data_IF_603472904926
#
_entry.id   IF_603472904926
#
_cell.length_a   1.000
_cell.length_b   1.000
_cell.length_c   1.000
_cell.angle_alpha   90.00
_cell.angle_beta   90.00
_cell.angle_gamma   90.00
#
_symmetry.space_group_name_H-M   'P 1'
#
loop_
_entity.id
_entity.type
_entity.pdbx_description
1 polymer ?
2 non-polymer ?
3 non-polymer ?
4 water ?
#
# COMPACT_ATOMS: atom_id res chain seq x y z
N UNK A 14 -0.03 -26.51 14.48
CA UNK A 14 -0.38 -25.13 14.86
C UNK A 14 -1.21 -24.47 13.77
N UNK A 15 -2.38 -23.96 14.16
CA UNK A 15 -3.28 -23.33 13.21
C UNK A 15 -3.58 -21.89 13.56
N UNK A 16 -3.94 -21.09 12.55
CA UNK A 16 -4.31 -19.70 12.72
C UNK A 16 -5.82 -19.60 12.52
N UNK A 17 -6.51 -18.81 13.36
CA UNK A 17 -7.95 -18.57 13.15
C UNK A 17 -8.14 -17.78 11.84
N UNK A 18 -7.20 -16.88 11.51
CA UNK A 18 -7.11 -16.06 10.31
C UNK A 18 -5.71 -15.39 10.31
N UNK A 19 -5.32 -14.79 9.18
CA UNK A 19 -4.03 -14.13 9.06
C UNK A 19 -4.25 -12.76 8.42
N UNK A 20 -4.06 -11.68 9.20
CA UNK A 20 -4.29 -10.33 8.69
C UNK A 20 -3.02 -9.51 8.79
N UNK A 21 -2.77 -8.61 7.85
CA UNK A 21 -1.57 -7.79 7.87
C UNK A 21 -1.83 -6.34 7.53
N UNK A 22 -1.15 -5.41 8.21
CA UNK A 22 -1.29 -3.99 7.90
C UNK A 22 0.09 -3.50 7.60
N UNK A 23 0.31 -3.01 6.41
CA UNK A 23 1.62 -2.57 5.99
C UNK A 23 1.55 -1.10 5.67
N UNK A 24 2.40 -0.27 6.29
CA UNK A 24 2.39 1.18 6.07
C UNK A 24 3.78 1.62 5.65
N UNK A 25 3.86 2.49 4.65
CA UNK A 25 5.15 3.03 4.23
C UNK A 25 5.07 4.53 4.01
N UNK A 26 5.82 5.30 4.78
CA UNK A 26 5.83 6.75 4.64
C UNK A 26 7.13 7.21 3.96
N UNK A 27 7.00 7.96 2.86
CA UNK A 27 8.15 8.42 2.08
C UNK A 27 8.06 9.88 1.70
N UNK A 28 6.89 10.32 1.23
CA UNK A 28 6.69 11.70 0.82
C UNK A 28 6.28 12.55 1.99
N UNK A 29 7.29 13.01 2.73
CA UNK A 29 7.10 13.85 3.91
C UNK A 29 7.03 15.32 3.48
N UNK A 30 6.12 16.11 4.08
CA UNK A 30 6.01 17.53 3.71
C UNK A 30 7.13 18.36 4.36
N UNK A 31 7.48 18.04 5.59
CA UNK A 31 8.47 18.81 6.34
C UNK A 31 9.75 18.03 6.66
N UNK A 32 9.96 16.86 6.04
CA UNK A 32 11.12 16.03 6.37
C UNK A 32 11.75 15.31 5.15
N UNK A 33 12.97 14.73 5.25
CA UNK A 33 13.57 14.04 4.10
C UNK A 33 12.79 12.86 3.55
N UNK A 34 12.75 12.75 2.22
CA UNK A 34 12.07 11.66 1.56
C UNK A 34 12.88 10.38 1.73
N UNK A 35 12.20 9.22 1.64
CA UNK A 35 12.77 7.88 1.73
C UNK A 35 12.31 7.07 0.49
N UNK A 36 13.22 6.27 -0.13
CA UNK A 36 12.82 5.53 -1.34
C UNK A 36 12.39 4.11 -1.05
N UNK A 37 13.09 3.47 -0.10
CA UNK A 37 12.89 2.07 0.25
C UNK A 37 11.46 1.67 0.66
N UNK A 38 10.67 2.44 1.44
CA UNK A 38 9.31 1.97 1.80
C UNK A 38 8.46 1.54 0.61
N UNK A 39 8.62 2.24 -0.54
CA UNK A 39 7.93 1.94 -1.78
C UNK A 39 8.10 0.49 -2.20
N UNK A 40 9.32 0.05 -2.51
CA UNK A 40 9.57 -1.32 -2.92
C UNK A 40 9.40 -2.31 -1.76
N UNK A 41 9.79 -1.93 -0.53
CA UNK A 41 9.68 -2.78 0.66
C UNK A 41 8.22 -3.21 0.98
N UNK A 42 7.27 -2.26 1.07
CA UNK A 42 5.86 -2.61 1.32
C UNK A 42 5.29 -3.38 0.14
N UNK A 43 5.68 -3.03 -1.09
CA UNK A 43 5.23 -3.76 -2.27
C UNK A 43 5.68 -5.24 -2.23
N UNK A 44 6.96 -5.51 -1.96
CA UNK A 44 7.46 -6.89 -1.92
C UNK A 44 6.94 -7.66 -0.72
N UNK A 45 6.81 -6.97 0.42
CA UNK A 45 6.27 -7.60 1.60
C UNK A 45 4.80 -7.97 1.41
N UNK A 46 4.04 -7.20 0.64
CA UNK A 46 2.64 -7.53 0.35
C UNK A 46 2.50 -8.83 -0.44
N UNK A 47 3.28 -8.99 -1.52
CA UNK A 47 3.20 -10.20 -2.34
C UNK A 47 3.63 -11.42 -1.54
N UNK A 48 4.70 -11.28 -0.74
CA UNK A 48 5.16 -12.42 0.05
C UNK A 48 4.13 -12.81 1.09
N UNK A 49 3.55 -11.84 1.80
CA UNK A 49 2.51 -12.15 2.79
C UNK A 49 1.26 -12.74 2.14
N UNK A 50 0.89 -12.26 0.95
CA UNK A 50 -0.24 -12.81 0.18
C UNK A 50 0.03 -14.25 -0.22
N UNK A 51 1.29 -14.59 -0.56
CA UNK A 51 1.70 -15.96 -0.86
C UNK A 51 1.53 -16.89 0.33
N UNK A 52 1.64 -16.35 1.56
CA UNK A 52 1.44 -17.04 2.83
C UNK A 52 -0.04 -17.06 3.27
N UNK A 53 -0.97 -16.66 2.39
CA UNK A 53 -2.41 -16.65 2.61
C UNK A 53 -2.89 -15.65 3.67
N UNK A 54 -2.23 -14.48 3.73
CA UNK A 54 -2.57 -13.36 4.61
C UNK A 54 -3.45 -12.34 3.87
N UNK A 55 -4.54 -11.86 4.48
CA UNK A 55 -5.33 -10.76 3.90
C UNK A 55 -4.49 -9.52 4.23
N UNK A 56 -4.06 -8.75 3.24
CA UNK A 56 -3.15 -7.63 3.45
C UNK A 56 -3.79 -6.27 3.13
N UNK A 57 -3.37 -5.23 3.84
CA UNK A 57 -3.77 -3.86 3.55
C UNK A 57 -2.42 -3.12 3.45
N UNK A 58 -2.09 -2.58 2.29
CA UNK A 58 -0.85 -1.87 2.08
C UNK A 58 -1.14 -0.39 1.84
N UNK A 59 -0.58 0.48 2.67
CA UNK A 59 -0.86 1.90 2.57
C UNK A 59 0.39 2.72 2.47
N UNK A 60 0.39 3.65 1.53
CA UNK A 60 1.53 4.51 1.29
C UNK A 60 1.22 5.92 1.73
N UNK A 61 2.23 6.61 2.26
CA UNK A 61 2.17 8.02 2.64
C UNK A 61 0.92 8.43 3.42
N UNK A 62 0.90 8.07 4.72
CA UNK A 62 -0.22 8.35 5.60
C UNK A 62 -0.01 9.50 6.60
N UNK A 63 -1.01 10.36 6.74
CA UNK A 63 -0.99 11.43 7.75
C UNK A 63 -1.34 10.81 9.12
N UNK A 64 -1.14 11.57 10.22
CA UNK A 64 -1.39 11.13 11.59
C UNK A 64 -2.75 10.46 11.78
N UNK A 65 -3.85 11.13 11.40
CA UNK A 65 -5.19 10.58 11.57
C UNK A 65 -5.43 9.34 10.74
N UNK A 66 -4.80 9.23 9.57
CA UNK A 66 -4.96 8.03 8.75
C UNK A 66 -4.24 6.84 9.36
N UNK A 67 -3.09 7.07 9.98
CA UNK A 67 -2.33 6.02 10.66
C UNK A 67 -3.11 5.53 11.86
N UNK A 68 -3.65 6.47 12.66
CA UNK A 68 -4.38 6.10 13.86
C UNK A 68 -5.64 5.29 13.54
N UNK A 69 -6.30 5.58 12.42
CA UNK A 69 -7.47 4.84 11.98
C UNK A 69 -7.04 3.45 11.49
N UNK A 70 -6.01 3.39 10.64
CA UNK A 70 -5.50 2.12 10.13
C UNK A 70 -5.04 1.18 11.25
N UNK A 71 -4.20 1.65 12.18
CA UNK A 71 -3.74 0.80 13.28
C UNK A 71 -4.93 0.38 14.18
N UNK A 72 -5.88 1.28 14.57
CA UNK A 72 -7.02 0.86 15.39
C UNK A 72 -7.83 -0.26 14.73
N UNK A 73 -8.17 -0.10 13.46
CA UNK A 73 -8.95 -1.09 12.73
C UNK A 73 -8.19 -2.42 12.65
N UNK A 74 -6.85 -2.36 12.47
CA UNK A 74 -6.02 -3.56 12.45
C UNK A 74 -6.10 -4.27 13.80
N UNK A 75 -6.00 -3.53 14.90
CA UNK A 75 -6.07 -4.13 16.24
C UNK A 75 -7.44 -4.77 16.48
N UNK A 76 -8.52 -4.22 15.89
CA UNK A 76 -9.88 -4.78 16.04
C UNK A 76 -9.96 -6.20 15.46
N UNK A 77 -9.17 -6.49 14.43
CA UNK A 77 -9.18 -7.81 13.81
C UNK A 77 -8.44 -8.86 14.63
N UNK A 78 -7.61 -8.45 15.60
CA UNK A 78 -6.82 -9.38 16.38
C UNK A 78 -7.63 -10.13 17.44
N UNK A 79 -8.59 -10.92 16.99
CA UNK A 79 -9.40 -11.76 17.85
C UNK A 79 -8.58 -12.97 18.32
N UNK A 80 -9.13 -13.76 19.26
CA UNK A 80 -8.46 -14.95 19.79
C UNK A 80 -8.08 -15.98 18.70
N UNK A 81 -6.81 -16.36 18.66
CA UNK A 81 -6.29 -17.34 17.71
C UNK A 81 -5.81 -16.77 16.39
N UNK A 82 -6.00 -15.46 16.16
CA UNK A 82 -5.63 -14.84 14.90
C UNK A 82 -4.13 -14.54 14.80
N UNK A 83 -3.55 -14.59 13.58
CA UNK A 83 -2.15 -14.25 13.37
C UNK A 83 -2.18 -12.87 12.74
N UNK A 84 -1.57 -11.90 13.39
CA UNK A 84 -1.54 -10.54 12.89
C UNK A 84 -0.12 -10.12 12.62
N UNK A 85 0.09 -9.30 11.59
CA UNK A 85 1.41 -8.78 11.30
C UNK A 85 1.26 -7.31 10.96
N UNK A 86 1.97 -6.45 11.67
CA UNK A 86 1.95 -5.01 11.39
C UNK A 86 3.37 -4.59 10.98
N UNK A 87 3.51 -3.88 9.86
CA UNK A 87 4.82 -3.45 9.41
C UNK A 87 4.80 -1.97 9.10
N UNK A 88 5.80 -1.26 9.62
CA UNK A 88 5.90 0.15 9.30
C UNK A 88 7.28 0.49 8.72
N UNK A 89 7.32 1.30 7.69
CA UNK A 89 8.58 1.74 7.09
C UNK A 89 8.47 3.25 6.92
N UNK A 90 9.39 3.99 7.51
CA UNK A 90 9.42 5.44 7.39
C UNK A 90 10.23 6.08 8.49
N UNK A 91 10.01 7.38 8.74
CA UNK A 91 10.73 8.05 9.82
C UNK A 91 10.16 7.62 11.16
N UNK A 92 11.04 7.58 12.12
CA UNK A 92 10.73 7.27 13.50
C UNK A 92 11.72 7.95 14.41
N UNK A 93 11.35 8.14 15.68
CA UNK A 93 12.28 8.74 16.61
C UNK A 93 12.12 8.23 18.04
N UNK A 94 13.22 8.26 18.79
CA UNK A 94 13.26 7.82 20.17
C UNK A 94 13.26 9.03 21.12
N UNK A 95 12.36 9.03 22.12
CA UNK A 95 12.18 10.13 23.04
C UNK A 95 11.95 9.59 24.44
N UNK A 96 13.04 9.43 25.20
CA UNK A 96 13.04 8.98 26.59
C UNK A 96 12.52 7.57 26.75
N UNK A 97 13.10 6.64 25.98
CA UNK A 97 12.71 5.24 26.04
C UNK A 97 11.54 4.86 25.16
N UNK A 98 10.87 5.86 24.55
CA UNK A 98 9.74 5.61 23.67
C UNK A 98 10.12 5.75 22.21
N UNK A 99 9.52 4.93 21.37
CA UNK A 99 9.72 4.93 19.94
C UNK A 99 8.44 5.44 19.27
N UNK A 100 8.57 6.28 18.23
CA UNK A 100 7.42 6.89 17.56
C UNK A 100 7.48 6.74 16.05
N UNK A 101 6.34 6.50 15.41
CA UNK A 101 6.24 6.39 13.96
C UNK A 101 5.82 7.77 13.44
N UNK A 102 6.60 8.33 12.53
CA UNK A 102 6.36 9.69 12.03
C UNK A 102 5.44 9.73 10.80
N UNK A 103 4.24 10.33 10.94
CA UNK A 103 3.34 10.48 9.79
C UNK A 103 3.85 11.50 8.78
N UNK A 104 3.40 11.42 7.51
CA UNK A 104 3.91 12.35 6.47
C UNK A 104 3.56 13.82 6.73
N UNK A 105 2.57 14.08 7.60
CA UNK A 105 2.11 15.42 7.94
C UNK A 105 2.76 15.98 9.25
N UNK A 106 3.78 15.29 9.79
CA UNK A 106 4.43 15.75 11.01
C UNK A 106 5.19 17.04 10.74
N UNK A 107 5.18 17.96 11.70
CA UNK A 107 5.90 19.21 11.51
C UNK A 107 7.40 19.04 11.82
N UNK A 108 8.19 20.06 11.48
CA UNK A 108 9.61 20.07 11.81
C UNK A 108 9.82 21.23 12.77
N UNK A 109 10.27 21.02 14.02
CA UNK A 109 10.69 19.76 14.67
C UNK A 109 9.55 18.82 15.09
N UNK A 110 9.86 17.55 15.44
CA UNK A 110 8.79 16.62 15.86
C UNK A 110 8.25 16.98 17.26
N UNK A 111 7.01 16.54 17.51
CA UNK A 111 6.28 16.60 18.76
C UNK A 111 5.70 15.17 18.85
N UNK A 112 5.95 14.49 19.96
CA UNK A 112 5.47 13.12 20.20
C UNK A 112 3.98 12.94 20.01
N UNK A 113 3.18 13.94 20.46
CA UNK A 113 1.73 13.94 20.35
C UNK A 113 1.25 13.69 18.95
N UNK A 114 1.97 14.21 17.96
CA UNK A 114 1.58 14.06 16.57
C UNK A 114 2.10 12.81 15.88
N UNK A 115 2.77 11.92 16.63
CA UNK A 115 3.32 10.66 16.12
C UNK A 115 2.67 9.47 16.84
N UNK A 116 2.81 8.27 16.30
CA UNK A 116 2.23 7.08 16.93
C UNK A 116 3.24 6.41 17.81
N UNK A 117 2.96 6.31 19.10
CA UNK A 117 3.88 5.68 20.04
C UNK A 117 3.80 4.17 19.93
N UNK A 118 4.95 3.54 19.63
CA UNK A 118 5.13 2.11 19.50
C UNK A 118 4.78 1.40 20.80
N UNK A 119 5.22 1.95 21.95
CA UNK A 119 4.91 1.38 23.25
C UNK A 119 3.43 1.38 23.56
N UNK A 120 2.66 2.36 23.02
CA UNK A 120 1.21 2.39 23.20
C UNK A 120 0.59 1.26 22.38
N UNK A 121 1.03 1.10 21.13
CA UNK A 121 0.54 0.01 20.28
C UNK A 121 0.82 -1.36 20.90
N UNK A 122 2.08 -1.59 21.34
CA UNK A 122 2.52 -2.82 21.99
C UNK A 122 1.65 -3.16 23.18
N UNK A 123 1.34 -2.15 24.02
CA UNK A 123 0.45 -2.27 25.17
C UNK A 123 -0.93 -2.76 24.72
N UNK A 124 -1.44 -2.23 23.60
CA UNK A 124 -2.73 -2.62 23.07
C UNK A 124 -2.74 -4.08 22.55
N UNK A 125 -1.65 -4.48 21.87
CA UNK A 125 -1.43 -5.84 21.37
C UNK A 125 -1.30 -6.81 22.56
N UNK A 126 -0.70 -6.37 23.65
CA UNK A 126 -0.52 -7.15 24.88
C UNK A 126 -1.86 -7.59 25.51
N UNK A 127 -2.99 -6.91 25.18
CA UNK A 127 -4.29 -7.32 25.72
C UNK A 127 -5.04 -8.30 24.82
N UNK A 128 -4.50 -8.64 23.65
CA UNK A 128 -5.16 -9.56 22.74
C UNK A 128 -4.81 -11.02 23.07
N UNK A 129 -5.71 -11.96 22.71
CA UNK A 129 -5.47 -13.39 22.90
C UNK A 129 -5.18 -14.04 21.54
N UNK A 130 -4.34 -13.36 20.77
CA UNK A 130 -3.90 -13.70 19.42
C UNK A 130 -2.96 -14.92 19.45
N UNK A 131 -2.89 -15.63 18.34
CA UNK A 131 -2.01 -16.78 18.21
C UNK A 131 -0.60 -16.33 17.91
N UNK A 132 -0.44 -15.30 17.06
CA UNK A 132 0.86 -14.74 16.70
C UNK A 132 0.66 -13.26 16.39
N UNK A 133 1.51 -12.38 16.91
CA UNK A 133 1.38 -10.94 16.66
C UNK A 133 2.76 -10.47 16.28
N UNK A 134 3.08 -10.34 15.00
CA UNK A 134 4.39 -9.89 14.58
C UNK A 134 4.39 -8.41 14.31
N UNK A 135 5.20 -7.63 15.03
CA UNK A 135 5.24 -6.18 14.82
C UNK A 135 6.62 -5.76 14.31
N UNK A 136 6.73 -5.42 13.03
CA UNK A 136 8.00 -5.01 12.45
C UNK A 136 8.11 -3.51 12.25
N UNK A 137 9.20 -2.91 12.75
CA UNK A 137 9.48 -1.49 12.61
C UNK A 137 10.74 -1.33 11.79
N UNK A 138 10.64 -0.70 10.65
CA UNK A 138 11.75 -0.51 9.76
C UNK A 138 11.89 0.99 9.63
N UNK A 139 12.49 1.61 10.64
CA UNK A 139 12.56 3.05 10.73
C UNK A 139 13.89 3.68 10.50
N UNK A 140 13.85 4.86 9.91
CA UNK A 140 14.99 5.73 9.76
C UNK A 140 14.95 6.59 11.03
N UNK A 141 15.72 6.19 12.07
CA UNK A 141 15.74 6.79 13.40
C UNK A 141 16.31 8.21 13.47
N UNK A 142 15.55 9.10 14.15
CA UNK A 142 15.74 10.53 14.46
C UNK A 142 16.97 11.18 13.81
N UNK A 159 -1.32 -15.20 27.14
CA UNK A 159 -0.24 -14.58 26.38
C UNK A 159 -0.73 -14.03 25.04
N UNK A 160 -0.02 -13.03 24.51
CA UNK A 160 -0.34 -12.44 23.20
C UNK A 160 0.66 -12.89 22.11
N UNK A 161 1.70 -13.67 22.46
CA UNK A 161 2.69 -14.17 21.49
C UNK A 161 3.23 -13.09 20.54
N UNK A 162 3.57 -11.94 21.12
CA UNK A 162 4.10 -10.83 20.34
C UNK A 162 5.57 -11.08 20.04
N UNK A 163 5.96 -10.88 18.79
CA UNK A 163 7.33 -10.95 18.30
C UNK A 163 7.58 -9.56 17.69
N UNK A 164 8.29 -8.69 18.39
CA UNK A 164 8.60 -7.36 17.93
C UNK A 164 10.00 -7.32 17.29
N UNK A 165 10.11 -6.75 16.11
CA UNK A 165 11.37 -6.59 15.39
C UNK A 165 11.60 -5.12 15.16
N UNK A 166 12.78 -4.61 15.49
CA UNK A 166 13.06 -3.20 15.40
C UNK A 166 14.36 -2.95 14.65
N UNK A 167 14.26 -2.39 13.45
CA UNK A 167 15.37 -2.10 12.56
C UNK A 167 15.60 -0.59 12.45
N UNK A 168 16.87 -0.16 12.49
CA UNK A 168 17.21 1.26 12.42
C UNK A 168 18.15 1.61 11.25
N UNK A 169 18.00 0.96 10.09
CA UNK A 169 18.86 1.20 8.92
C UNK A 169 18.12 1.73 7.70
N UNK A 183 15.36 -0.78 -5.56
CA UNK A 183 16.29 -1.21 -4.52
C UNK A 183 15.70 -1.20 -3.08
N UNK A 184 15.76 -2.36 -2.41
CA UNK A 184 15.25 -2.55 -1.06
C UNK A 184 16.16 -1.96 -0.03
N UNK A 185 15.61 -1.76 1.17
CA UNK A 185 16.42 -1.41 2.33
C UNK A 185 17.12 -2.65 2.86
N UNK A 186 18.06 -2.48 3.81
CA UNK A 186 18.80 -3.63 4.35
C UNK A 186 17.88 -4.72 4.91
N UNK A 187 16.97 -4.34 5.81
CA UNK A 187 16.08 -5.27 6.48
C UNK A 187 15.25 -6.11 5.53
N UNK A 188 14.56 -5.48 4.56
CA UNK A 188 13.72 -6.19 3.63
C UNK A 188 14.48 -7.07 2.66
N UNK A 189 15.68 -6.65 2.23
CA UNK A 189 16.56 -7.44 1.37
C UNK A 189 16.85 -8.83 2.03
N UNK A 190 17.19 -8.85 3.33
CA UNK A 190 17.43 -10.09 4.05
C UNK A 190 16.15 -10.80 4.49
N UNK A 191 15.13 -10.05 4.90
CA UNK A 191 13.86 -10.63 5.34
C UNK A 191 13.09 -11.29 4.18
N UNK A 192 13.05 -10.66 3.00
CA UNK A 192 12.31 -11.21 1.85
C UNK A 192 12.85 -12.55 1.36
N UNK A 193 14.14 -12.84 1.62
CA UNK A 193 14.82 -14.09 1.27
C UNK A 193 14.54 -15.22 2.28
N UNK A 194 14.03 -14.90 3.47
CA UNK A 194 13.77 -15.92 4.48
C UNK A 194 12.31 -16.07 4.84
N UNK A 195 11.50 -15.03 4.67
CA UNK A 195 10.11 -15.04 5.11
C UNK A 195 9.27 -16.27 4.69
N UNK A 196 9.54 -16.88 3.52
CA UNK A 196 8.75 -18.06 3.11
C UNK A 196 9.30 -19.39 3.65
N UNK A 197 10.24 -19.35 4.63
CA UNK A 197 10.80 -20.56 5.26
C UNK A 197 9.76 -21.13 6.24
N UNK A 198 9.71 -22.47 6.41
CA UNK A 198 8.75 -23.08 7.31
C UNK A 198 9.31 -23.32 8.70
N UNK A 199 9.94 -22.29 9.27
CA UNK A 199 10.46 -22.39 10.63
C UNK A 199 9.78 -21.38 11.55
N UNK A 200 9.98 -21.49 12.87
CA UNK A 200 9.42 -20.58 13.85
C UNK A 200 9.87 -19.16 13.53
N UNK A 201 8.97 -18.19 13.56
CA UNK A 201 9.27 -16.81 13.20
C UNK A 201 10.44 -16.20 13.98
N UNK A 202 10.63 -16.63 15.22
CA UNK A 202 11.70 -16.14 16.08
C UNK A 202 13.06 -16.67 15.60
N UNK A 203 13.10 -17.96 15.22
CA UNK A 203 14.26 -18.61 14.66
C UNK A 203 14.59 -17.95 13.31
N UNK A 204 13.55 -17.68 12.48
CA UNK A 204 13.59 -17.05 11.17
C UNK A 204 14.15 -15.60 11.29
N UNK A 205 13.58 -14.77 12.16
CA UNK A 205 14.06 -13.41 12.38
C UNK A 205 15.48 -13.38 12.98
N UNK A 206 15.84 -14.37 13.81
CA UNK A 206 17.19 -14.50 14.37
C UNK A 206 18.21 -14.80 13.26
N UNK A 207 17.81 -15.55 12.23
CA UNK A 207 18.64 -15.83 11.07
C UNK A 207 18.86 -14.56 10.25
N UNK A 208 17.83 -13.70 10.14
CA UNK A 208 17.92 -12.44 9.42
C UNK A 208 18.91 -11.51 10.17
N UNK A 209 18.84 -11.47 11.51
CA UNK A 209 19.76 -10.69 12.38
C UNK A 209 21.22 -11.10 12.14
N UNK A 210 21.45 -12.38 11.92
CA UNK A 210 22.75 -12.93 11.64
C UNK A 210 23.20 -12.60 10.21
N UNK A 211 22.24 -12.50 9.24
CA UNK A 211 22.50 -12.14 7.84
C UNK A 211 23.00 -10.68 7.82
N UNK A 212 22.27 -9.80 8.53
CA UNK A 212 22.55 -8.39 8.67
C UNK A 212 23.86 -8.10 9.37
N UNK A 213 24.23 -8.95 10.31
CA UNK A 213 25.48 -8.80 11.04
C UNK A 213 26.71 -9.15 10.22
N UNK A 214 26.53 -9.94 9.16
CA UNK A 214 27.62 -10.33 8.25
C UNK A 214 27.77 -9.30 7.13
N UNK A 215 26.66 -8.67 6.69
CA UNK A 215 26.61 -7.64 5.65
C UNK A 215 27.59 -6.53 5.97
N UNK A 216 28.50 -6.20 5.03
CA UNK A 216 29.52 -5.17 5.19
C UNK A 216 28.96 -3.80 5.62
N UNK A 217 27.69 -3.52 5.27
CA UNK A 217 27.04 -2.26 5.64
C UNK A 217 26.82 -2.17 7.16
N UNK A 218 25.99 -3.06 7.72
CA UNK A 218 25.66 -3.08 9.15
C UNK A 218 26.54 -4.04 9.96
N UNK A 219 27.72 -4.39 9.44
CA UNK A 219 28.59 -5.34 10.12
C UNK A 219 29.04 -4.82 11.46
N UNK A 220 28.78 -5.62 12.49
CA UNK A 220 29.14 -5.30 13.87
C UNK A 220 28.39 -4.08 14.40
N UNK A 221 27.21 -3.79 13.83
CA UNK A 221 26.44 -2.63 14.26
C UNK A 221 25.10 -3.00 14.85
N UNK A 222 24.60 -2.18 15.78
CA UNK A 222 23.29 -2.39 16.36
C UNK A 222 22.23 -1.83 15.39
N UNK A 223 21.79 -2.66 14.42
CA UNK A 223 20.78 -2.28 13.43
C UNK A 223 19.48 -3.08 13.57
N UNK A 224 19.48 -4.19 14.36
CA UNK A 224 18.26 -4.98 14.56
C UNK A 224 18.13 -5.52 15.99
N UNK A 225 16.97 -5.27 16.61
CA UNK A 225 16.61 -5.77 17.93
C UNK A 225 15.40 -6.65 17.77
N UNK A 226 15.35 -7.80 18.43
CA UNK A 226 14.15 -8.64 18.43
C UNK A 226 13.69 -8.82 19.85
N UNK A 227 12.46 -8.39 20.17
CA UNK A 227 11.85 -8.58 21.49
C UNK A 227 10.76 -9.64 21.31
N UNK A 228 10.69 -10.66 22.17
CA UNK A 228 9.74 -11.74 21.97
C UNK A 228 9.17 -12.38 23.22
N UNK A 229 7.88 -12.61 23.20
CA UNK A 229 7.18 -13.33 24.27
C UNK A 229 6.46 -14.54 23.69
N UNK A 230 6.94 -15.08 22.55
CA UNK A 230 6.34 -16.23 21.86
C UNK A 230 6.60 -17.50 22.67
N UNK A 231 5.54 -18.00 23.27
CA UNK A 231 5.62 -19.19 24.08
C UNK A 231 5.31 -20.49 23.32
N UNK A 232 5.00 -20.45 22.01
CA UNK A 232 4.72 -21.69 21.27
C UNK A 232 5.23 -21.67 19.83
N UNK A 233 5.33 -22.86 19.21
CA UNK A 233 5.85 -23.00 17.84
C UNK A 233 4.91 -22.47 16.74
N UNK A 234 4.92 -21.15 16.52
CA UNK A 234 4.15 -20.48 15.48
C UNK A 234 5.08 -20.04 14.34
N UNK A 235 4.54 -20.04 13.11
CA UNK A 235 5.23 -19.67 11.89
C UNK A 235 4.26 -18.95 10.96
N UNK A 236 4.75 -17.99 10.15
CA UNK A 236 3.92 -17.28 9.17
C UNK A 236 3.29 -18.22 8.11
N UNK A 237 3.80 -19.46 8.00
CA UNK A 237 3.33 -20.48 7.07
C UNK A 237 2.23 -21.39 7.64
N UNK A 238 1.93 -21.30 8.95
CA UNK A 238 0.88 -22.15 9.56
C UNK A 238 -0.47 -22.01 8.85
N UNK A 239 -1.20 -23.10 8.63
CA UNK A 239 -2.49 -23.00 7.92
C UNK A 239 -3.62 -22.36 8.72
N UNK A 240 -4.64 -21.87 8.01
CA UNK A 240 -5.82 -21.31 8.65
C UNK A 240 -6.83 -22.43 8.92
N UNK A 241 -7.40 -22.47 10.16
CA UNK A 241 -8.42 -23.45 10.58
C UNK A 241 -9.57 -23.49 9.60
N UNK A 242 -10.25 -24.66 9.52
CA UNK A 242 -11.36 -24.95 8.63
C UNK A 242 -12.30 -23.80 8.33
N UNK A 243 -12.02 -23.08 7.22
CA UNK A 243 -12.73 -21.88 6.74
C UNK A 243 -14.25 -22.09 6.75
N UNK A 244 -14.91 -21.67 7.85
CA UNK A 244 -16.33 -21.90 8.01
C UNK A 244 -17.21 -20.65 7.93
N UNK A 245 -18.52 -20.87 7.71
CA UNK A 245 -19.54 -19.85 7.53
C UNK A 245 -20.06 -19.25 8.84
N UNK A 246 -19.25 -18.35 9.40
CA UNK A 246 -19.56 -17.54 10.57
C UNK A 246 -19.84 -16.16 9.99
N UNK A 247 -21.06 -15.63 10.21
CA UNK A 247 -21.48 -14.32 9.67
C UNK A 247 -20.51 -13.16 9.95
N UNK A 248 -19.98 -13.06 11.19
CA UNK A 248 -19.07 -11.98 11.56
C UNK A 248 -17.74 -11.97 10.78
N UNK A 249 -17.06 -13.11 10.66
CA UNK A 249 -15.79 -13.19 9.93
C UNK A 249 -15.98 -13.15 8.40
N UNK A 250 -17.16 -13.56 7.89
CA UNK A 250 -17.42 -13.55 6.46
C UNK A 250 -17.70 -12.15 5.94
N UNK A 251 -18.38 -11.31 6.76
CA UNK A 251 -18.63 -9.93 6.34
C UNK A 251 -17.36 -9.09 6.42
N UNK A 252 -16.42 -9.42 7.31
CA UNK A 252 -15.14 -8.69 7.38
C UNK A 252 -14.17 -9.15 6.26
N UNK A 253 -14.29 -10.41 5.81
CA UNK A 253 -13.51 -10.94 4.70
C UNK A 253 -14.08 -10.35 3.39
N UNK A 254 -15.41 -10.22 3.28
CA UNK A 254 -16.01 -9.65 2.09
C UNK A 254 -15.92 -8.13 2.06
N UNK A 255 -15.85 -7.45 3.23
CA UNK A 255 -15.60 -6.00 3.23
C UNK A 255 -14.12 -5.75 2.89
N UNK A 256 -13.19 -6.69 3.22
CA UNK A 256 -11.78 -6.59 2.83
C UNK A 256 -11.67 -6.79 1.30
N UNK A 257 -12.48 -7.72 0.73
CA UNK A 257 -12.52 -7.96 -0.71
C UNK A 257 -13.09 -6.73 -1.44
N UNK A 258 -14.15 -6.12 -0.86
CA UNK A 258 -14.82 -4.93 -1.39
C UNK A 258 -13.87 -3.73 -1.35
N UNK A 259 -13.12 -3.60 -0.23
CA UNK A 259 -12.12 -2.53 -0.08
C UNK A 259 -10.88 -2.68 -0.98
N UNK A 260 -10.89 -3.67 -1.89
CA UNK A 260 -9.84 -3.90 -2.87
C UNK A 260 -10.40 -4.14 -4.27
N UNK A 261 -11.63 -3.64 -4.55
CA UNK A 261 -12.26 -3.83 -5.85
C UNK A 261 -11.86 -2.71 -6.76
N UNK A 262 -11.43 -3.06 -7.96
CA UNK A 262 -11.06 -2.06 -8.94
C UNK A 262 -12.23 -1.79 -9.84
N UNK A 263 -12.36 -0.57 -10.38
CA UNK A 263 -13.40 -0.33 -11.39
C UNK A 263 -13.14 -1.23 -12.61
N UNK A 264 -14.19 -1.83 -13.21
CA UNK A 264 -14.01 -2.69 -14.37
C UNK A 264 -13.56 -1.87 -15.62
N UNK A 265 -13.03 -2.55 -16.66
CA UNK A 265 -12.62 -1.91 -17.91
C UNK A 265 -13.77 -1.15 -18.52
N UNK A 266 -13.46 -0.05 -19.18
CA UNK A 266 -14.46 0.83 -19.75
C UNK A 266 -14.15 1.13 -21.16
N UNK A 267 -15.19 1.23 -21.97
CA UNK A 267 -15.05 1.59 -23.36
C UNK A 267 -15.96 2.76 -23.68
N UNK A 268 -15.36 3.92 -23.92
CA UNK A 268 -16.09 5.13 -24.23
C UNK A 268 -16.11 5.33 -25.72
N UNK A 269 -17.28 5.66 -26.26
CA UNK A 269 -17.42 5.91 -27.68
C UNK A 269 -17.71 7.38 -27.88
N UNK A 270 -16.92 8.06 -28.70
CA UNK A 270 -17.16 9.47 -29.01
C UNK A 270 -17.98 9.60 -30.30
N UNK A 271 -18.72 10.71 -30.47
CA UNK A 271 -19.56 10.95 -31.67
C UNK A 271 -18.80 10.74 -32.99
N UNK A 272 -17.57 11.27 -33.07
CA UNK A 272 -16.68 11.12 -34.23
C UNK A 272 -16.36 9.63 -34.61
N UNK A 273 -16.70 8.69 -33.76
CA UNK A 273 -16.44 7.28 -34.01
C UNK A 273 -15.22 6.72 -33.30
N UNK A 274 -14.45 7.58 -32.61
CA UNK A 274 -13.27 7.16 -31.86
C UNK A 274 -13.69 6.47 -30.56
N UNK A 275 -13.03 5.35 -30.26
CA UNK A 275 -13.32 4.59 -29.07
C UNK A 275 -12.08 4.57 -28.21
N UNK A 276 -12.26 4.88 -26.92
CA UNK A 276 -11.18 4.95 -25.95
C UNK A 276 -11.44 3.92 -24.87
N UNK A 277 -10.41 3.23 -24.44
CA UNK A 277 -10.50 2.27 -23.36
C UNK A 277 -9.80 2.81 -22.09
N UNK A 278 -10.51 2.76 -20.95
CA UNK A 278 -9.97 3.13 -19.65
C UNK A 278 -9.71 1.84 -18.91
N UNK A 279 -8.50 1.67 -18.44
CA UNK A 279 -8.12 0.53 -17.62
C UNK A 279 -7.65 0.99 -16.25
N UNK A 280 -7.72 0.09 -15.28
CA UNK A 280 -7.35 0.42 -13.91
C UNK A 280 -6.50 -0.69 -13.25
N UNK A 281 -5.40 -0.31 -12.61
CA UNK A 281 -4.55 -1.26 -11.88
C UNK A 281 -4.36 -0.79 -10.42
N UNK A 282 -3.89 -1.66 -9.51
CA UNK A 282 -3.67 -1.27 -8.10
C UNK A 282 -2.22 -1.51 -7.73
N UNK A 283 -1.56 -0.50 -7.15
CA UNK A 283 -0.20 -0.66 -6.67
C UNK A 283 -0.22 -0.93 -5.14
N UNK A 284 -1.11 -0.24 -4.41
CA UNK A 284 -1.33 -0.40 -2.97
C UNK A 284 -2.84 -0.32 -2.69
N UNK A 285 -3.27 -0.58 -1.46
CA UNK A 285 -4.67 -0.44 -1.10
C UNK A 285 -5.20 0.98 -1.31
N UNK A 286 -4.32 1.99 -1.31
CA UNK A 286 -4.71 3.37 -1.53
C UNK A 286 -4.11 3.98 -2.83
N UNK A 287 -3.49 3.15 -3.70
CA UNK A 287 -2.86 3.61 -4.92
C UNK A 287 -3.37 2.85 -6.12
N UNK A 288 -4.03 3.57 -7.03
CA UNK A 288 -4.60 3.01 -8.25
C UNK A 288 -4.02 3.71 -9.47
N UNK A 289 -3.63 2.97 -10.50
CA UNK A 289 -3.17 3.57 -11.75
C UNK A 289 -4.36 3.58 -12.72
N UNK A 290 -4.52 4.66 -13.50
CA UNK A 290 -5.53 4.74 -14.54
C UNK A 290 -4.77 4.84 -15.88
N UNK A 291 -5.13 4.01 -16.87
CA UNK A 291 -4.46 4.08 -18.16
C UNK A 291 -5.45 4.10 -19.33
N UNK A 292 -5.19 4.96 -20.31
CA UNK A 292 -6.07 5.09 -21.45
C UNK A 292 -5.40 4.71 -22.74
N UNK A 293 -6.17 4.17 -23.66
CA UNK A 293 -5.70 3.88 -25.00
C UNK A 293 -6.84 4.05 -25.98
N UNK A 294 -6.52 4.37 -27.23
CA UNK A 294 -7.52 4.47 -28.28
C UNK A 294 -7.67 3.04 -28.80
N UNK A 295 -8.86 2.45 -28.67
CA UNK A 295 -9.09 1.09 -29.16
C UNK A 295 -9.51 1.12 -30.62
N UNK A 296 -10.29 2.12 -31.03
CA UNK A 296 -10.70 2.25 -32.42
C UNK A 296 -10.60 3.69 -32.86
N UNK A 297 -10.11 3.90 -34.09
CA UNK A 297 -10.01 5.23 -34.68
C UNK A 297 -10.47 5.11 -36.11
N UNK A 298 -11.53 5.85 -36.49
CA UNK A 298 -11.99 5.83 -37.88
C UNK A 298 -10.89 6.23 -38.87
N UNK A 299 -10.85 5.59 -40.05
CA UNK A 299 -9.82 5.94 -41.06
C UNK A 299 -9.75 7.39 -41.53
N UNK A 300 -10.89 8.12 -41.43
CA UNK A 300 -10.91 9.52 -41.84
C UNK A 300 -10.30 10.48 -40.82
N UNK A 301 -9.99 9.99 -39.59
CA UNK A 301 -9.36 10.74 -38.52
C UNK A 301 -7.82 10.57 -38.61
N UNK A 302 -7.09 11.68 -38.75
CA UNK A 302 -5.64 11.66 -38.89
C UNK A 302 -4.91 11.58 -37.55
N UNK A 303 -5.50 12.18 -36.51
CA UNK A 303 -4.90 12.18 -35.18
C UNK A 303 -5.99 12.13 -34.12
N UNK A 304 -5.72 11.44 -33.01
CA UNK A 304 -6.59 11.43 -31.83
C UNK A 304 -5.78 11.23 -30.52
N UNK A 305 -5.89 12.20 -29.63
CA UNK A 305 -5.21 12.13 -28.35
C UNK A 305 -6.26 12.05 -27.26
N UNK A 306 -6.18 11.03 -26.40
CA UNK A 306 -7.11 10.91 -25.27
C UNK A 306 -6.35 11.25 -23.97
N UNK A 307 -6.97 12.00 -23.06
CA UNK A 307 -6.33 12.37 -21.82
C UNK A 307 -7.33 12.67 -20.73
N UNK A 308 -7.04 12.26 -19.49
CA UNK A 308 -7.97 12.46 -18.37
C UNK A 308 -7.63 13.68 -17.53
N UNK A 309 -8.65 14.38 -17.07
CA UNK A 309 -8.48 15.58 -16.26
C UNK A 309 -9.70 15.80 -15.32
N UNK A 310 -9.69 16.91 -14.53
CA UNK A 310 -10.77 17.33 -13.63
C UNK A 310 -11.08 16.31 -12.57
N UNK A 311 -10.03 15.81 -11.92
CA UNK A 311 -10.19 14.83 -10.83
C UNK A 311 -10.62 15.57 -9.55
N UNK A 312 -11.30 14.88 -8.61
CA UNK A 312 -11.67 15.54 -7.35
C UNK A 312 -10.43 16.08 -6.62
N UNK A 313 -10.50 17.34 -6.14
CA UNK A 313 -9.36 18.04 -5.57
C UNK A 313 -8.81 17.43 -4.29
N UNK A 314 -9.53 16.48 -3.66
CA UNK A 314 -9.02 15.79 -2.46
C UNK A 314 -7.79 14.95 -2.82
N UNK A 315 -7.81 14.32 -4.00
CA UNK A 315 -6.71 13.49 -4.50
C UNK A 315 -5.42 14.29 -4.77
N UNK A 316 -5.55 15.63 -4.95
CA UNK A 316 -4.44 16.54 -5.23
C UNK A 316 -3.58 16.06 -6.40
N UNK A 317 -4.22 15.76 -7.54
CA UNK A 317 -3.55 15.27 -8.74
C UNK A 317 -3.04 16.45 -9.57
N UNK A 318 -1.72 16.58 -9.68
CA UNK A 318 -1.12 17.62 -10.49
C UNK A 318 -1.31 17.27 -11.97
N UNK A 319 -1.94 18.13 -12.78
CA UNK A 319 -2.11 17.82 -14.22
C UNK A 319 -0.79 17.61 -14.98
N UNK A 320 0.33 18.10 -14.43
CA UNK A 320 1.64 17.89 -15.05
C UNK A 320 2.22 16.50 -14.74
N UNK A 321 1.63 15.74 -13.80
CA UNK A 321 2.07 14.38 -13.46
C UNK A 321 1.15 13.29 -14.11
N UNK A 322 -0.05 13.68 -14.52
CA UNK A 322 -0.99 12.77 -15.15
C UNK A 322 -0.72 12.66 -16.67
N UNK A 323 -1.26 11.60 -17.30
CA UNK A 323 -1.17 11.36 -18.74
C UNK A 323 0.26 11.29 -19.26
N UNK A 324 1.01 10.31 -18.79
CA UNK A 324 2.37 10.13 -19.20
C UNK A 324 2.49 8.92 -20.09
N UNK A 325 3.52 8.90 -20.93
CA UNK A 325 3.74 7.81 -21.86
C UNK A 325 4.31 6.54 -21.25
N UNK A 326 4.83 6.63 -20.02
CA UNK A 326 5.36 5.48 -19.25
C UNK A 326 4.81 5.53 -17.82
N UNK A 327 4.57 4.38 -17.15
CA UNK A 327 4.09 4.44 -15.76
C UNK A 327 5.12 5.07 -14.82
N UNK A 328 6.43 4.87 -15.09
CA UNK A 328 7.52 5.42 -14.29
C UNK A 328 7.47 6.92 -14.15
N UNK A 329 7.01 7.62 -15.18
CA UNK A 329 6.92 9.08 -15.14
C UNK A 329 5.88 9.57 -14.11
N UNK A 330 4.87 8.75 -13.81
CA UNK A 330 3.83 9.10 -12.84
C UNK A 330 4.20 8.84 -11.38
N UNK A 331 5.29 8.11 -11.16
CA UNK A 331 5.72 7.71 -9.83
C UNK A 331 5.44 6.26 -9.50
N UNK A 332 5.03 5.49 -10.52
CA UNK A 332 4.68 4.07 -10.45
C UNK A 332 5.84 3.28 -10.98
N UNK A 333 6.56 2.59 -10.09
CA UNK A 333 7.70 1.80 -10.54
C UNK A 333 7.54 0.30 -10.30
N UNK A 334 6.42 -0.15 -9.73
CA UNK A 334 6.25 -1.56 -9.42
C UNK A 334 5.28 -2.28 -10.35
N UNK A 335 4.06 -1.75 -10.54
CA UNK A 335 3.09 -2.40 -11.43
C UNK A 335 3.33 -2.12 -12.92
N UNK A 336 4.35 -1.28 -13.25
CA UNK A 336 4.74 -0.88 -14.61
C UNK A 336 4.97 -2.08 -15.54
N UNK A 337 5.57 -3.15 -15.03
CA UNK A 337 5.83 -4.36 -15.83
C UNK A 337 4.55 -5.15 -16.16
N UNK A 338 3.49 -4.95 -15.37
CA UNK A 338 2.22 -5.64 -15.56
C UNK A 338 1.14 -4.79 -16.25
N UNK A 339 1.41 -3.50 -16.51
CA UNK A 339 0.45 -2.64 -17.17
C UNK A 339 0.57 -2.87 -18.66
N UNK A 340 -0.55 -2.77 -19.41
CA UNK A 340 -0.45 -2.83 -20.88
C UNK A 340 0.38 -1.66 -21.41
N UNK A 341 1.10 -1.89 -22.51
CA UNK A 341 1.96 -0.86 -23.10
C UNK A 341 1.24 0.09 -24.09
N UNK A 342 1.94 1.20 -24.41
CA UNK A 342 1.54 2.24 -25.35
C UNK A 342 0.22 2.93 -24.98
N UNK A 343 0.05 3.22 -23.68
CA UNK A 343 -1.10 3.91 -23.08
C UNK A 343 -0.68 5.30 -22.53
N UNK A 344 -1.63 6.01 -21.89
CA UNK A 344 -1.36 7.21 -21.15
C UNK A 344 -1.71 6.90 -19.69
N UNK A 345 -0.76 7.11 -18.79
CA UNK A 345 -0.88 6.69 -17.40
C UNK A 345 -0.99 7.85 -16.45
N UNK A 346 -1.81 7.65 -15.41
CA UNK A 346 -2.05 8.60 -14.33
C UNK A 346 -2.09 7.78 -13.01
N UNK A 347 -1.26 8.15 -12.05
CA UNK A 347 -1.21 7.47 -10.77
C UNK A 347 -2.13 8.22 -9.80
N UNK A 348 -3.06 7.50 -9.17
CA UNK A 348 -3.96 8.07 -8.18
C UNK A 348 -3.55 7.54 -6.81
N UNK A 349 -2.64 8.26 -6.16
CA UNK A 349 -2.25 7.94 -4.81
C UNK A 349 -3.20 8.75 -3.90
N UNK A 350 -3.18 8.50 -2.60
CA UNK A 350 -4.04 9.23 -1.67
C UNK A 350 -5.52 8.89 -1.83
N UNK A 351 -5.85 7.64 -2.21
CA UNK A 351 -7.27 7.25 -2.30
C UNK A 351 -7.96 7.28 -0.95
N UNK A 352 -7.19 7.16 0.15
CA UNK A 352 -7.74 7.26 1.48
C UNK A 352 -8.34 8.66 1.75
N UNK A 353 -8.03 9.67 0.91
CA UNK A 353 -8.52 11.03 1.06
C UNK A 353 -9.79 11.29 0.23
N UNK A 354 -10.14 10.39 -0.70
CA UNK A 354 -11.30 10.57 -1.54
C UNK A 354 -12.54 10.38 -0.68
N UNK A 355 -13.35 11.45 -0.53
CA UNK A 355 -14.60 11.43 0.23
C UNK A 355 -15.86 11.43 -0.66
N UNK A 356 -15.69 11.43 -1.98
CA UNK A 356 -16.79 11.44 -2.92
C UNK A 356 -16.56 10.36 -4.00
N UNK A 357 -17.48 10.25 -4.96
CA UNK A 357 -17.35 9.36 -6.11
C UNK A 357 -16.24 9.88 -6.99
N UNK A 358 -15.40 8.97 -7.50
CA UNK A 358 -14.32 9.33 -8.38
C UNK A 358 -14.90 9.72 -9.74
N UNK A 359 -15.07 11.02 -9.94
CA UNK A 359 -15.61 11.55 -11.17
C UNK A 359 -14.53 12.40 -11.88
N UNK A 360 -14.27 12.08 -13.13
CA UNK A 360 -13.29 12.82 -13.92
C UNK A 360 -13.72 12.88 -15.41
N UNK A 361 -13.08 13.76 -16.16
CA UNK A 361 -13.39 13.93 -17.57
C UNK A 361 -12.36 13.20 -18.42
N UNK A 362 -12.84 12.60 -19.51
CA UNK A 362 -12.01 11.97 -20.51
C UNK A 362 -12.10 12.91 -21.70
N UNK A 363 -10.98 13.48 -22.08
CA UNK A 363 -10.89 14.44 -23.17
C UNK A 363 -10.36 13.79 -24.45
N UNK A 364 -10.76 14.33 -25.60
CA UNK A 364 -10.29 13.83 -26.89
C UNK A 364 -10.03 14.98 -27.84
N UNK A 365 -8.81 15.07 -28.35
CA UNK A 365 -8.47 16.08 -29.35
C UNK A 365 -8.30 15.29 -30.62
N UNK A 366 -8.89 15.77 -31.73
CA UNK A 366 -8.81 15.04 -32.97
C UNK A 366 -8.85 15.90 -34.22
N UNK A 367 -8.36 15.36 -35.32
CA UNK A 367 -8.33 16.07 -36.57
C UNK A 367 -8.76 15.15 -37.68
N UNK A 368 -9.51 15.69 -38.67
CA UNK A 368 -9.95 14.92 -39.82
C UNK A 368 -9.01 15.14 -41.03
N UNK A 369 -9.16 14.30 -42.08
CA UNK A 369 -8.41 14.38 -43.33
C UNK A 369 -8.64 15.70 -44.12
N UNK A 370 -7.59 16.51 -44.24
CA UNK A 370 -7.61 17.80 -44.93
C UNK A 370 -7.91 18.99 -44.03
N UNK A 371 -8.56 18.73 -42.88
CA UNK A 371 -8.99 19.75 -41.92
C UNK A 371 -7.87 20.45 -41.16
N UNK A 372 -7.83 21.76 -41.29
CA UNK A 372 -6.84 22.63 -40.64
C UNK A 372 -7.07 22.76 -39.13
N UNK A 373 -8.30 22.46 -38.63
CA UNK A 373 -8.56 22.63 -37.20
C UNK A 373 -8.82 21.32 -36.43
N UNK A 374 -8.30 21.28 -35.19
CA UNK A 374 -8.38 20.20 -34.21
C UNK A 374 -9.60 20.39 -33.31
N UNK A 375 -10.55 19.46 -33.41
CA UNK A 375 -11.79 19.44 -32.65
C UNK A 375 -11.53 18.85 -31.27
N UNK A 376 -12.22 19.35 -30.25
CA UNK A 376 -12.10 18.82 -28.90
C UNK A 376 -13.47 18.32 -28.39
N UNK A 377 -13.49 17.18 -27.70
CA UNK A 377 -14.72 16.58 -27.18
C UNK A 377 -14.44 15.93 -25.81
N UNK A 378 -15.45 15.89 -24.93
CA UNK A 378 -15.28 15.40 -23.57
C UNK A 378 -16.40 14.48 -23.13
N UNK A 379 -16.13 13.66 -22.11
CA UNK A 379 -17.12 12.75 -21.53
C UNK A 379 -16.83 12.58 -20.04
N UNK A 380 -17.87 12.64 -19.20
CA UNK A 380 -17.71 12.49 -17.76
C UNK A 380 -17.82 11.01 -17.40
N UNK A 381 -16.96 10.56 -16.45
CA UNK A 381 -16.83 9.19 -15.97
C UNK A 381 -16.97 9.15 -14.43
N UNK A 382 -17.77 8.20 -13.91
CA UNK A 382 -17.99 8.00 -12.49
C UNK A 382 -17.69 6.51 -12.19
N UNK A 383 -16.51 6.23 -11.62
CA UNK A 383 -16.12 4.85 -11.33
C UNK A 383 -16.29 4.46 -9.85
N UNK A 384 -17.21 5.13 -9.15
CA UNK A 384 -17.49 4.88 -7.75
C UNK A 384 -16.37 5.31 -6.83
N UNK A 385 -16.14 4.57 -5.75
CA UNK A 385 -15.09 4.85 -4.79
C UNK A 385 -14.19 3.63 -4.88
N UNK A 386 -13.04 3.68 -5.59
CA UNK A 386 -12.23 2.47 -5.72
C UNK A 386 -11.33 2.15 -4.54
N UNK A 387 -11.01 0.86 -4.37
CA UNK A 387 -10.12 0.37 -3.32
C UNK A 387 -10.52 0.94 -1.90
N UNK A 388 -9.56 1.37 -1.03
CA UNK A 388 -9.78 1.85 0.34
C UNK A 388 -10.87 2.96 0.45
N UNK A 389 -11.22 3.61 -0.68
CA UNK A 389 -12.24 4.66 -0.66
C UNK A 389 -13.66 4.13 -0.43
N UNK A 390 -13.88 2.80 -0.58
CA UNK A 390 -15.18 2.17 -0.33
C UNK A 390 -15.57 2.27 1.16
N UNK A 391 -14.56 2.28 2.06
CA UNK A 391 -14.77 2.35 3.51
C UNK A 391 -15.41 3.63 4.04
N UNK A 392 -15.64 4.65 3.19
CA UNK A 392 -16.22 5.92 3.62
C UNK A 392 -15.34 6.58 4.69
N UNK A 393 -14.23 7.21 4.26
CA UNK A 393 -13.21 7.84 5.12
C UNK A 393 -13.74 8.94 6.07
#
# INVERSE_FOLDING_TARGET
GPGSDNKEQTTDQPLAKDKVALLIGNMNYREHPKLKAPLVDVYELTNLLRQLDFKVVSLLDLTEYEMRNAVDEFLLLLDKGVYGLLYYAGHGYENFGNSFMVPVDAPNPYRSENCLCVQNILKLMQEKETGLNVFLLDMCRKRNDYDDTIPILDALKVTANIVFGYATCQGAEAFEIQHSGLANGIFMKFLKDRLLEDKKITVLLDEVAEDMGKCHLTKGKQALEIRSSLSEKRALTDPIQGTEYSAESLVRNLQWAKAHELPESMCLKFDCGVQIQLGFAAEFSNVMIIYTSIVYKPPEIIMCDAYVTDFPLDLDIDPKDANKGTPEETGSYLVSKDLPKHCLYTRLSSLQKLKEHLVFTVCLSYQYSGLEDTVEDKQEVNVGKPLIAKLDMHRGLGRKTCFQ
#
